data_IF_854691188078
#
_entry.id   IF_854691188078
#
_cell.length_a   1.000
_cell.length_b   1.000
_cell.length_c   1.000
_cell.angle_alpha   90.00
_cell.angle_beta   90.00
_cell.angle_gamma   90.00
#
_symmetry.space_group_name_H-M   'P 1'
#
loop_
_entity.id
_entity.type
_entity.pdbx_description
1 polymer ?
#
# COMPACT_ATOMS: atom_id res chain seq x y z
N UNK A 1 -20.18 6.06 -21.67
CA UNK A 1 -18.79 5.76 -22.64
C UNK A 1 -18.88 4.45 -23.11
N UNK A 2 -18.36 4.47 -24.33
CA UNK A 2 -17.70 3.28 -24.93
C UNK A 2 -16.65 3.08 -24.42
N UNK A 3 -16.44 2.46 -23.30
CA UNK A 3 -14.78 2.10 -23.10
C UNK A 3 -14.11 1.25 -23.89
N UNK A 4 -13.30 2.26 -24.87
CA UNK A 4 -12.12 2.25 -26.22
C UNK A 4 -10.94 2.13 -25.33
N UNK A 5 -10.21 1.01 -26.12
CA UNK A 5 -8.96 0.84 -25.86
C UNK A 5 -8.15 2.14 -25.67
N UNK A 6 -8.33 3.28 -26.23
CA UNK A 6 -8.03 4.50 -26.36
C UNK A 6 -8.55 4.95 -25.12
N UNK A 7 -9.46 5.31 -24.83
CA UNK A 7 -10.13 6.18 -23.34
C UNK A 7 -9.30 5.41 -22.21
N UNK A 8 -9.20 3.58 -22.22
CA UNK A 8 -8.46 3.19 -21.35
C UNK A 8 -6.83 3.98 -21.28
N UNK A 9 -6.38 3.53 -21.77
CA UNK A 9 -5.03 4.59 -21.90
C UNK A 9 -5.06 5.79 -21.65
N UNK A 10 -5.69 6.54 -22.64
CA UNK A 10 -5.66 8.14 -22.18
C UNK A 10 -6.24 8.29 -20.33
N UNK A 11 -7.14 7.84 -19.85
CA UNK A 11 -7.26 7.79 -18.56
C UNK A 11 -6.83 7.35 -17.57
N UNK A 12 -6.06 6.42 -18.12
CA UNK A 12 -4.87 5.63 -17.58
C UNK A 12 -3.38 6.79 -17.11
N UNK A 13 -2.82 7.58 -18.55
CA UNK A 13 -1.58 7.95 -18.51
C UNK A 13 -2.19 9.63 -17.87
N UNK A 14 -3.14 9.77 -17.97
CA UNK A 14 -3.78 11.31 -17.34
C UNK A 14 -3.17 10.95 -15.56
N UNK A 15 -4.15 9.69 -15.08
CA UNK A 15 -3.80 9.39 -13.80
C UNK A 15 -2.41 9.40 -13.62
N UNK A 16 -1.52 8.33 -14.31
CA UNK A 16 -0.08 8.30 -14.08
C UNK A 16 0.09 10.14 -13.79
N UNK A 17 0.07 10.63 -14.83
CA UNK A 17 0.81 12.05 -15.21
C UNK A 17 0.22 12.67 -14.16
N UNK A 18 -0.51 12.97 -13.26
CA UNK A 18 -1.24 13.41 -12.02
C UNK A 18 -0.45 13.09 -11.05
N UNK A 19 0.07 11.78 -10.86
CA UNK A 19 0.55 11.29 -9.70
C UNK A 19 2.07 11.18 -9.96
N UNK A 20 2.64 11.32 -11.00
CA UNK A 20 4.01 12.20 -10.88
C UNK A 20 4.05 13.80 -10.27
N UNK A 21 2.82 14.52 -10.94
CA UNK A 21 3.13 15.83 -11.20
C UNK A 21 3.27 15.83 -9.00
N UNK A 22 1.76 14.99 -8.54
CA UNK A 22 1.84 15.08 -6.97
C UNK A 22 2.99 14.35 -6.25
N UNK A 23 3.75 13.63 -6.60
CA UNK A 23 4.95 12.77 -6.11
C UNK A 23 6.38 13.95 -5.90
N UNK A 24 6.03 14.63 -7.32
CA UNK A 24 7.25 15.60 -7.01
C UNK A 24 6.96 16.73 -6.21
N UNK A 25 5.57 17.52 -6.35
CA UNK A 25 5.54 18.27 -5.21
C UNK A 25 5.57 17.65 -3.83
N UNK A 26 5.04 16.17 -3.33
CA UNK A 26 5.37 15.58 -1.92
C UNK A 26 6.45 16.10 -1.41
N UNK A 27 7.83 15.97 -2.24
CA UNK A 27 9.06 16.26 -1.60
C UNK A 27 9.30 17.44 -1.31
N UNK A 28 8.90 18.53 -1.88
CA UNK A 28 8.63 19.65 -1.08
C UNK A 28 8.11 20.20 -0.48
N UNK A 29 6.99 19.22 0.01
CA UNK A 29 6.24 19.73 0.76
C UNK A 29 6.40 18.46 2.21
N UNK A 30 7.04 17.78 2.39
CA UNK A 30 7.08 16.82 2.94
C UNK A 30 6.32 15.77 3.82
N UNK A 31 4.63 15.54 2.53
CA UNK A 31 3.96 14.58 2.73
C UNK A 31 4.14 13.63 2.41
N UNK A 32 3.61 12.53 3.42
CA UNK A 32 4.24 10.78 2.42
C UNK A 32 3.22 10.75 0.90
N UNK A 33 4.47 10.44 0.09
CA UNK A 33 3.44 10.39 -1.32
C UNK A 33 2.09 9.47 -1.71
N UNK A 34 2.51 8.33 -0.68
CA UNK A 34 0.83 7.14 -0.32
C UNK A 34 -0.11 8.11 -0.34
N UNK A 35 -0.34 9.17 1.07
CA UNK A 35 -1.47 10.01 0.91
C UNK A 35 -1.65 10.95 -0.16
N UNK A 36 -0.89 11.07 -1.18
CA UNK A 36 -1.09 11.73 -2.19
C UNK A 36 -1.95 10.84 -3.18
N UNK A 37 -1.30 10.16 -3.28
CA UNK A 37 -1.95 8.77 -4.10
C UNK A 37 -3.17 8.40 -3.90
N UNK A 38 -3.41 8.30 -2.82
CA UNK A 38 -4.56 7.99 -2.24
C UNK A 38 -5.47 8.94 -2.45
N UNK A 39 -5.33 10.43 -2.55
CA UNK A 39 -6.56 11.78 -2.62
C UNK A 39 -6.67 11.79 -4.52
N UNK A 40 -5.61 11.09 -5.69
CA UNK A 40 -5.75 11.64 -6.82
C UNK A 40 -6.81 9.56 -6.95
N UNK A 41 -6.73 9.19 -6.25
CA UNK A 41 -7.48 8.03 -6.40
C UNK A 41 -8.64 7.85 -6.19
N UNK A 42 -8.94 8.81 -4.92
CA UNK A 42 -10.46 9.03 -4.26
C UNK A 42 -11.04 10.58 -4.94
N UNK A 43 -10.20 11.34 -5.37
CA UNK A 43 -10.99 12.22 -6.53
C UNK A 43 -11.25 11.49 -7.93
N UNK A 44 -10.50 10.93 -8.50
CA UNK A 44 -10.87 10.36 -9.44
C UNK A 44 -12.31 9.12 -9.53
N UNK A 45 -12.20 8.42 -8.15
CA UNK A 45 -13.33 7.88 -7.81
C UNK A 45 -14.84 8.41 -8.67
N UNK A 46 -15.77 7.44 -7.89
CA UNK A 46 -17.08 7.40 -8.02
C UNK A 46 -17.52 8.62 -7.50
N UNK A 47 -17.09 8.94 -6.37
CA UNK A 47 -17.33 9.93 -4.99
C UNK A 47 -16.76 11.49 -5.44
N UNK A 48 -15.41 11.33 -6.66
CA UNK A 48 -14.70 12.21 -6.54
C UNK A 48 -15.14 13.18 -8.27
N UNK A 49 -14.81 14.01 -8.01
CA UNK A 49 -14.96 15.24 -9.81
C UNK A 49 -14.39 14.16 -10.55
N UNK A 50 -14.26 13.02 -10.75
CA UNK A 50 -13.66 11.89 -11.80
C UNK A 50 -14.84 11.16 -12.24
N UNK A 51 -15.69 10.78 -11.43
CA UNK A 51 -16.85 10.17 -11.27
C UNK A 51 -16.61 8.87 -11.58
N UNK A 52 -15.47 7.90 -11.81
CA UNK A 52 -14.62 6.47 -12.25
C UNK A 52 -15.46 5.78 -11.37
N UNK A 53 -16.73 5.11 -11.76
CA UNK A 53 -17.50 4.06 -11.44
C UNK A 53 -16.31 2.58 -11.20
N UNK A 54 -16.15 1.85 -10.27
CA UNK A 54 -15.67 0.89 -9.99
C UNK A 54 -16.03 0.13 -9.02
N UNK A 55 -16.59 -0.86 -9.08
CA UNK A 55 -17.24 -2.11 -8.35
C UNK A 55 -16.78 -3.11 -8.87
N UNK A 56 -15.66 -3.91 -9.26
CA UNK A 56 -14.77 -4.93 -9.85
C UNK A 56 -14.02 -5.80 -8.63
N UNK A 57 -14.18 -6.48 -7.76
CA UNK A 57 -12.92 -7.02 -6.86
C UNK A 57 -12.17 -7.76 -7.83
N UNK A 58 -12.50 -8.68 -8.21
CA UNK A 58 -11.38 -9.46 -9.45
C UNK A 58 -10.69 -8.94 -10.40
N UNK A 59 -11.11 -7.26 -11.12
CA UNK A 59 -9.98 -6.50 -11.74
C UNK A 59 -9.25 -6.03 -10.52
N UNK A 60 -9.95 -5.35 -9.22
CA UNK A 60 -8.92 -5.14 -7.92
C UNK A 60 -8.14 -6.18 -7.76
N UNK A 61 -7.91 -7.44 -7.69
CA UNK A 61 -7.00 -8.18 -7.28
C UNK A 61 -6.11 -8.53 -7.92
N UNK A 62 -6.72 -8.55 -9.78
CA UNK A 62 -5.68 -8.49 -10.60
C UNK A 62 -4.76 -8.30 -10.66
N UNK A 63 -4.87 -6.47 -10.66
CA UNK A 63 -4.42 -5.64 -10.57
C UNK A 63 -3.04 -5.44 -9.13
N UNK A 64 -3.58 -5.89 -7.88
CA UNK A 64 -3.15 -6.10 -6.82
C UNK A 64 -1.82 -7.08 -6.42
N UNK A 65 -2.64 -8.36 -7.31
CA UNK A 65 -1.44 -9.53 -7.44
C UNK A 65 -0.34 -8.91 -8.66
N UNK A 66 -0.07 -8.08 -9.73
CA UNK A 66 0.43 -7.37 -10.95
C UNK A 66 1.35 -6.80 -10.35
N UNK A 67 0.45 -5.41 -9.29
CA UNK A 67 1.29 -5.11 -8.37
C UNK A 67 2.44 -4.89 -7.32
N UNK A 68 1.62 -6.23 -6.64
CA UNK A 68 2.26 -6.58 -5.65
C UNK A 68 3.63 -7.80 -5.84
N UNK A 69 3.72 -8.42 -6.95
CA UNK A 69 4.31 -9.40 -7.84
C UNK A 69 5.73 -8.13 -7.78
N UNK A 70 5.55 -7.20 -8.96
CA UNK A 70 6.70 -6.11 -8.99
C UNK A 70 7.08 -5.00 -7.92
N UNK A 71 6.65 -4.75 -7.13
CA UNK A 71 7.03 -4.50 -5.39
C UNK A 71 7.87 -5.65 -4.96
N UNK A 72 7.31 -6.44 -4.51
CA UNK A 72 8.39 -7.79 -3.86
C UNK A 72 9.18 -8.05 -4.60
N UNK A 73 9.15 -8.01 -5.79
CA UNK A 73 10.25 -8.43 -6.38
C UNK A 73 11.36 -7.45 -6.52
N UNK A 74 11.31 -6.85 -6.84
CA UNK A 74 11.69 -5.25 -6.93
C UNK A 74 12.60 -5.28 -5.40
N UNK A 75 11.84 -5.42 -4.55
CA UNK A 75 12.44 -5.01 -3.04
C UNK A 75 13.35 -6.17 -2.47
N UNK A 76 13.02 -7.31 -3.02
CA UNK A 76 13.86 -8.50 -2.98
C UNK A 76 15.41 -8.50 -3.57
N UNK A 77 15.04 -7.99 -4.93
CA UNK A 77 16.57 -7.52 -5.69
C UNK A 77 17.23 -6.80 -4.74
N UNK A 78 16.64 -5.39 -5.04
CA UNK A 78 17.27 -4.31 -4.05
C UNK A 78 18.38 -4.55 -2.75
N UNK A 79 17.84 -5.50 -2.08
CA UNK A 79 18.50 -5.58 -0.59
C UNK A 79 19.19 -6.66 -0.70
N UNK A 80 20.57 -5.98 -0.31
CA UNK A 80 21.62 -6.64 0.29
C UNK A 80 21.57 -7.47 1.62
N UNK A 81 22.06 -8.54 0.74
CA UNK A 81 21.96 -9.84 2.19
C UNK A 81 22.74 -9.54 3.27
N UNK A 82 24.29 -8.64 3.00
CA UNK A 82 24.96 -8.07 3.88
C UNK A 82 24.64 -7.28 4.68
N UNK A 83 23.31 -6.37 4.14
CA UNK A 83 22.87 -5.71 5.05
C UNK A 83 22.28 -6.57 6.26
N UNK A 84 21.38 -7.41 5.93
CA UNK A 84 19.89 -8.13 6.57
C UNK A 84 20.92 -9.16 7.66
N UNK A 85 22.07 -9.64 7.15
CA UNK A 85 22.80 -10.46 8.18
C UNK A 85 22.83 -10.65 9.90
N UNK A 86 23.15 -9.26 9.94
CA UNK A 86 23.31 -8.42 10.84
C UNK A 86 22.17 -8.64 12.30
N UNK A 87 20.77 -8.31 11.35
CA UNK A 87 19.65 -8.04 11.83
C UNK A 87 18.87 -9.16 11.87
N UNK A 88 18.95 -10.30 10.97
CA UNK A 88 18.17 -11.18 10.90
C UNK A 88 17.73 -11.76 11.56
N UNK A 89 18.06 -12.16 13.03
CA UNK A 89 16.92 -13.34 14.28
C UNK A 89 16.03 -12.18 14.29
N UNK A 90 16.55 -10.75 14.76
CA UNK A 90 15.25 -9.95 15.08
C UNK A 90 14.14 -9.64 14.30
N UNK A 91 14.73 -9.70 12.65
CA UNK A 91 13.78 -9.70 11.33
C UNK A 91 13.43 -10.62 11.70
N UNK A 92 13.16 -12.18 11.61
CA UNK A 92 12.76 -12.99 11.64
C UNK A 92 12.19 -13.11 12.38
N UNK A 93 11.67 -13.11 14.20
CA UNK A 93 11.24 -12.81 14.90
C UNK A 93 10.17 -11.81 14.73
N UNK A 94 10.27 -10.34 14.36
CA UNK A 94 9.47 -9.64 13.82
C UNK A 94 9.06 -9.62 12.88
N UNK A 95 9.01 -10.82 11.49
CA UNK A 95 7.90 -10.75 10.61
C UNK A 95 7.25 -12.52 10.98
N UNK A 96 7.58 -13.15 11.67
CA UNK A 96 6.83 -14.00 12.30
C UNK A 96 5.82 -14.08 13.36
N UNK A 97 6.82 -13.91 14.45
CA UNK A 97 5.93 -13.79 16.32
C UNK A 97 5.00 -12.31 15.94
N UNK A 98 6.01 -10.96 15.43
CA UNK A 98 5.06 -10.27 15.62
C UNK A 98 3.98 -9.70 14.98
N UNK A 99 4.01 -10.33 13.46
CA UNK A 99 2.68 -10.20 12.64
C UNK A 99 2.06 -11.09 12.96
N UNK A 100 2.33 -12.40 13.91
CA UNK A 100 0.96 -13.32 14.35
C UNK A 100 0.25 -12.77 15.51
N UNK A 101 1.61 -11.96 16.72
CA UNK A 101 0.88 -11.22 17.47
C UNK A 101 -0.63 -10.18 17.18
N UNK A 102 0.32 -9.28 15.94
CA UNK A 102 -0.60 -8.36 15.68
C UNK A 102 -1.63 -8.50 14.97
N UNK A 103 -1.86 -9.62 14.43
CA UNK A 103 -3.39 -10.17 13.47
C UNK A 103 -4.28 -10.68 14.48
N UNK A 104 -3.86 -11.03 15.71
CA UNK A 104 -4.59 -11.57 16.55
C UNK A 104 -5.27 -10.68 17.32
N UNK A 105 -4.02 -9.68 17.64
CA UNK A 105 -4.76 -8.96 18.71
C UNK A 105 -5.81 -8.19 18.44
N UNK A 106 -5.39 -7.33 16.77
CA UNK A 106 -6.13 -6.35 16.49
C UNK A 106 -7.31 -7.64 15.25
N UNK A 107 -7.13 -8.78 15.65
CA UNK A 107 -8.46 -9.45 14.47
C UNK A 107 -9.48 -9.67 15.94
N UNK A 108 -8.78 -9.91 16.78
CA UNK A 108 -9.89 -9.92 18.27
C UNK A 108 -10.73 -8.44 18.75
N UNK A 109 -9.44 -7.71 18.34
CA UNK A 109 -10.16 -6.32 18.62
C UNK A 109 -11.40 -5.89 17.56
N UNK A 110 -11.04 -5.90 16.40
CA UNK A 110 -11.85 -5.55 15.17
C UNK A 110 -13.10 -6.28 15.60
N UNK A 111 -13.08 -7.70 15.76
CA UNK A 111 -13.98 -8.37 15.80
C UNK A 111 -14.99 -8.13 17.09
N UNK A 112 -14.36 -7.60 18.49
CA UNK A 112 -15.62 -6.84 19.33
C UNK A 112 -15.75 -5.55 19.23
N UNK A 113 -15.35 -4.63 18.47
CA UNK A 113 -15.90 -3.25 18.18
C UNK A 113 -17.07 -3.18 17.22
N UNK A 114 -16.48 -3.80 16.11
CA UNK A 114 -17.57 -3.92 14.99
C UNK A 114 -18.26 -4.84 14.53
N UNK A 115 -18.43 -5.46 16.31
CA UNK A 115 -19.52 -7.02 16.30
C UNK A 115 -19.57 -8.16 14.82
N UNK A 116 -18.34 -8.16 14.50
CA UNK A 116 -18.29 -8.95 13.34
C UNK A 116 -17.72 -10.63 13.75
N UNK A 117 -18.01 -11.38 13.28
CA UNK A 117 -17.09 -12.61 13.42
C UNK A 117 -15.87 -12.92 13.55
N UNK A 118 -15.36 -13.79 14.21
CA UNK A 118 -14.15 -13.62 14.62
C UNK A 118 -13.05 -13.68 13.64
N UNK A 119 -13.95 -14.64 12.74
CA UNK A 119 -13.17 -15.13 10.82
C UNK A 119 -13.02 -13.93 10.76
N UNK A 120 -13.67 -13.42 10.38
CA UNK A 120 -13.52 -11.72 9.29
C UNK A 120 -12.80 -11.13 10.31
N UNK A 121 -12.91 -10.57 11.65
CA UNK A 121 -12.11 -9.93 12.46
C UNK A 121 -10.50 -10.82 12.19
N UNK A 122 -10.05 -11.64 12.62
CA UNK A 122 -8.80 -12.57 12.22
C UNK A 122 -8.61 -12.00 10.37
N UNK A 123 -9.54 -11.52 9.57
CA UNK A 123 -8.84 -11.40 8.29
C UNK A 123 -8.78 -10.31 7.99
N UNK A 124 -9.41 -9.52 8.74
CA UNK A 124 -8.45 -7.87 8.83
C UNK A 124 -7.12 -8.04 9.31
N UNK A 125 -7.32 -8.10 10.26
CA UNK A 125 -6.07 -8.39 11.22
C UNK A 125 -4.99 -8.89 10.35
N UNK A 126 -4.89 -9.86 10.12
CA UNK A 126 -4.45 -10.28 8.92
C UNK A 126 -3.48 -8.97 7.65
N UNK A 127 -4.33 -8.50 7.02
CA UNK A 127 -4.56 -7.51 6.26
C UNK A 127 -3.48 -6.88 6.75
N UNK A 128 -4.12 -5.81 7.69
CA UNK A 128 -3.48 -5.02 8.31
C UNK A 128 -2.02 -5.03 8.97
N UNK A 129 -1.71 -6.49 9.14
CA UNK A 129 -0.36 -6.77 10.14
C UNK A 129 0.56 -6.99 9.33
N UNK A 130 0.34 -6.96 7.53
CA UNK A 130 1.93 -6.22 7.06
C UNK A 130 2.27 -5.22 6.92
N UNK A 131 3.10 -4.80 7.34
CA UNK A 131 3.79 -3.79 7.94
C UNK A 131 4.74 -3.29 6.47
N UNK A 132 4.07 -2.41 5.79
CA UNK A 132 4.91 -1.37 4.28
C UNK A 132 6.03 -0.70 4.50
N UNK A 133 7.40 -1.02 4.90
CA UNK A 133 9.00 -0.37 5.05
C UNK A 133 9.28 0.95 3.93
N UNK A 134 8.56 0.71 2.76
CA UNK A 134 8.61 1.94 1.98
C UNK A 134 8.22 3.43 2.60
N UNK A 135 6.92 3.30 2.70
CA UNK A 135 6.45 4.50 3.49
C UNK A 135 7.44 5.01 4.56
N UNK A 136 7.81 4.06 5.57
CA UNK A 136 8.67 4.54 7.03
C UNK A 136 9.62 5.04 6.27
N UNK A 137 10.62 4.64 5.30
CA UNK A 137 11.81 5.03 4.78
C UNK A 137 11.97 5.91 4.17
N UNK A 138 10.88 6.12 3.45
CA UNK A 138 10.77 8.07 3.06
C UNK A 138 11.09 8.81 4.42
N UNK A 139 10.31 8.58 5.06
CA UNK A 139 9.79 9.81 6.37
C UNK A 139 11.16 9.83 6.90
N UNK A 140 12.05 8.87 7.34
CA UNK A 140 13.03 8.67 7.75
C UNK A 140 14.41 9.53 7.03
N UNK A 141 14.48 9.01 5.72
CA UNK A 141 15.09 9.90 5.15
C UNK A 141 14.83 11.51 4.84
N UNK A 142 13.70 11.76 4.57
CA UNK A 142 13.34 13.07 4.67
C UNK A 142 13.61 13.93 6.38
N UNK A 143 13.67 13.27 6.93
CA UNK A 143 13.82 13.90 8.44
C UNK A 143 15.38 13.84 8.84
N UNK A 144 16.46 13.66 8.17
CA UNK A 144 17.58 13.06 8.03
C UNK A 144 17.89 12.49 9.35
N UNK A 145 17.24 11.84 9.42
CA UNK A 145 17.50 10.54 11.06
C UNK A 145 18.62 9.17 10.32
N UNK A 146 19.81 9.37 10.71
CA UNK A 146 20.64 8.39 10.00
C UNK A 146 20.29 7.43 8.72
N UNK A 147 21.01 8.49 7.88
CA UNK A 147 21.96 7.21 6.80
C UNK A 147 23.17 8.04 6.38
#
# INVERSE_FOLDING_TARGET
>A
MTLTAENILLLGSIMLFASIIASKTSFKFGVPTLILFLIVGMLAGSEGPGKIYFDDPKIAQFMGVVALTFILFSGGLETKLESIKPVLKNGLALSTLGVLITAITVGVFTSYVLNISIMEGLLLGAIVSSTDAAAVFFILRTRNIGL
#
